data_IF_829650029549
#
_entry.id   IF_829650029549
#
_cell.length_a   1.000
_cell.length_b   1.000
_cell.length_c   1.000
_cell.angle_alpha   90.00
_cell.angle_beta   90.00
_cell.angle_gamma   90.00
#
_symmetry.space_group_name_H-M   'P 1'
#
loop_
_entity.id
_entity.type
_entity.pdbx_description
1 polymer ?
#
# COMPACT_ATOMS: atom_id res chain seq x y z
N UNK A 1 20.39 27.59 24.82
CA UNK A 1 21.97 27.73 24.95
C UNK A 1 22.69 26.52 25.21
N UNK A 2 23.50 25.88 25.05
CA UNK A 2 24.00 24.72 24.58
C UNK A 2 24.53 24.54 26.04
N UNK A 3 24.58 23.84 26.73
CA UNK A 3 25.47 23.21 27.92
C UNK A 3 27.09 22.66 27.26
N UNK A 4 27.83 23.04 26.44
CA UNK A 4 29.22 22.74 26.39
C UNK A 4 29.52 21.95 27.62
N UNK A 5 29.91 20.91 27.65
CA UNK A 5 30.21 20.39 28.76
C UNK A 5 31.81 20.58 29.36
N UNK A 6 31.94 21.08 30.39
CA UNK A 6 33.74 21.55 30.49
C UNK A 6 33.91 20.70 30.83
N UNK A 7 35.26 20.26 30.42
CA UNK A 7 36.18 19.24 31.10
C UNK A 7 36.75 19.95 32.45
N UNK A 8 35.94 19.41 33.66
CA UNK A 8 36.64 20.28 34.81
C UNK A 8 38.69 20.44 35.09
N UNK A 9 39.21 21.76 35.11
CA UNK A 9 40.74 21.74 34.46
C UNK A 9 41.36 20.76 36.03
N UNK A 10 40.63 20.45 37.02
CA UNK A 10 41.61 19.05 37.67
C UNK A 10 42.19 16.97 37.18
N UNK A 11 41.28 17.51 36.27
CA UNK A 11 41.42 16.15 35.57
C UNK A 11 42.84 15.90 34.83
N UNK A 12 43.21 17.39 34.33
CA UNK A 12 44.38 17.24 33.30
C UNK A 12 45.58 16.30 33.92
N UNK A 13 45.70 16.90 35.35
CA UNK A 13 46.57 16.58 36.28
C UNK A 13 46.84 14.74 36.36
N UNK A 14 45.75 13.65 36.43
CA UNK A 14 45.88 12.57 36.27
C UNK A 14 45.31 11.48 35.20
N UNK A 15 46.40 10.87 34.56
CA UNK A 15 46.58 9.99 33.44
C UNK A 15 45.59 9.11 33.43
N UNK A 16 45.06 8.77 34.53
CA UNK A 16 43.98 7.73 34.66
C UNK A 16 42.84 7.99 34.31
N UNK A 17 42.10 8.83 35.02
CA UNK A 17 41.24 9.24 35.12
C UNK A 17 40.88 10.13 33.76
N UNK A 18 42.03 11.06 33.07
CA UNK A 18 41.70 11.84 31.74
C UNK A 18 41.91 10.78 30.34
N UNK A 19 41.91 9.48 30.95
CA UNK A 19 42.04 8.02 29.60
C UNK A 19 40.52 7.67 29.82
N UNK A 20 40.04 7.65 30.68
CA UNK A 20 38.57 6.77 31.21
C UNK A 20 37.65 8.16 30.65
N UNK A 21 38.11 9.25 30.94
CA UNK A 21 36.73 10.87 30.62
C UNK A 21 37.07 10.85 29.13
N UNK A 22 37.69 10.48 28.85
CA UNK A 22 38.22 10.53 27.10
C UNK A 22 37.54 9.04 26.39
N UNK A 23 37.60 8.34 26.98
CA UNK A 23 36.85 7.00 26.31
C UNK A 23 35.36 6.89 26.57
N UNK A 24 34.64 7.55 27.75
CA UNK A 24 33.54 7.85 27.91
C UNK A 24 32.60 9.00 27.30
N UNK A 25 33.83 9.94 26.84
CA UNK A 25 33.26 10.93 25.58
C UNK A 25 33.37 10.55 23.97
N UNK A 26 34.66 9.76 24.11
CA UNK A 26 34.24 8.88 22.84
C UNK A 26 33.22 7.55 22.34
N UNK A 27 32.34 6.89 23.37
CA UNK A 27 31.46 6.32 23.48
C UNK A 27 30.56 7.14 23.60
N UNK A 28 30.13 8.16 24.42
CA UNK A 28 28.66 8.50 24.18
C UNK A 28 28.63 9.38 22.58
N UNK A 29 29.83 9.79 21.84
CA UNK A 29 29.60 10.06 20.70
C UNK A 29 29.65 9.25 19.52
N UNK A 30 30.26 7.91 20.14
CA UNK A 30 29.58 6.43 19.03
C UNK A 30 28.11 6.53 19.14
N UNK A 31 27.42 6.24 20.79
CA UNK A 31 26.33 6.06 20.58
C UNK A 31 25.92 6.87 19.92
N UNK A 32 26.05 8.14 20.04
CA UNK A 32 24.60 9.16 19.55
C UNK A 32 25.33 8.84 18.01
N UNK A 33 26.30 9.09 17.46
CA UNK A 33 26.32 8.50 16.03
C UNK A 33 25.37 7.45 15.68
N UNK A 34 25.29 6.20 16.27
CA UNK A 34 24.07 5.11 16.43
C UNK A 34 22.94 5.41 16.38
N UNK A 35 22.85 6.20 17.35
CA UNK A 35 21.46 6.75 17.10
C UNK A 35 20.81 7.86 16.31
N UNK A 36 22.04 8.29 15.59
CA UNK A 36 21.35 9.45 14.87
C UNK A 36 21.24 8.31 13.55
N UNK A 37 22.22 7.36 12.85
CA UNK A 37 22.22 6.78 11.63
C UNK A 37 20.90 5.61 11.85
N UNK A 38 20.77 5.43 12.81
CA UNK A 38 19.46 4.96 13.36
C UNK A 38 17.73 5.86 13.31
N UNK A 39 17.86 6.68 13.45
CA UNK A 39 16.86 7.62 13.30
C UNK A 39 16.58 8.13 11.95
N UNK A 40 17.99 8.12 11.31
CA UNK A 40 17.63 8.23 9.83
C UNK A 40 17.38 7.43 9.09
N UNK A 41 17.49 6.03 9.06
CA UNK A 41 17.50 5.04 9.00
C UNK A 41 15.41 4.97 8.99
N UNK A 42 15.30 5.11 10.20
CA UNK A 42 13.75 5.26 10.24
C UNK A 42 13.22 6.26 9.55
N UNK A 43 13.48 7.71 9.69
CA UNK A 43 13.29 8.88 8.53
C UNK A 43 13.01 8.03 7.51
N UNK A 44 14.28 7.15 6.98
CA UNK A 44 14.05 6.91 5.34
C UNK A 44 12.87 5.82 5.21
N UNK A 45 12.97 4.96 5.87
CA UNK A 45 11.81 3.81 5.91
C UNK A 45 10.64 4.42 6.09
N UNK A 46 9.82 5.47 7.12
CA UNK A 46 9.07 6.02 7.01
C UNK A 46 8.75 7.23 5.84
N UNK A 47 9.58 7.24 5.20
CA UNK A 47 9.59 8.24 3.44
C UNK A 47 9.03 6.95 2.81
N UNK A 48 9.71 5.80 2.72
CA UNK A 48 9.50 4.77 1.48
C UNK A 48 8.08 3.78 1.74
N UNK A 49 7.34 3.90 3.18
CA UNK A 49 6.23 3.73 3.14
C UNK A 49 5.38 4.66 3.07
N UNK A 50 5.39 5.82 3.38
CA UNK A 50 4.32 7.01 2.78
C UNK A 50 4.29 6.67 0.98
N UNK A 51 5.60 6.89 0.45
CA UNK A 51 5.46 7.00 -1.17
C UNK A 51 4.49 5.18 -1.39
N UNK A 52 4.70 3.91 -0.51
CA UNK A 52 4.16 2.97 -1.43
C UNK A 52 2.51 3.61 -0.71
N UNK A 53 2.31 4.00 0.47
CA UNK A 53 0.73 4.22 0.67
C UNK A 53 0.13 5.18 -0.25
N UNK A 54 0.69 6.06 -0.86
CA UNK A 54 0.38 6.72 -1.79
C UNK A 54 -0.10 5.84 -3.20
N UNK A 55 0.99 5.39 -3.57
CA UNK A 55 0.86 4.73 -4.70
C UNK A 55 -0.56 3.41 -4.72
N UNK A 56 -0.58 3.15 -3.21
CA UNK A 56 -1.83 2.18 -2.79
C UNK A 56 -3.43 2.80 -3.12
N UNK A 57 -3.43 4.14 -2.87
CA UNK A 57 -4.41 5.28 -2.73
C UNK A 57 -4.81 5.68 -4.26
N UNK A 58 -3.43 5.56 -4.92
CA UNK A 58 -4.02 6.01 -6.34
C UNK A 58 -4.55 4.48 -7.08
N UNK A 59 -3.81 3.63 -7.01
CA UNK A 59 -4.32 2.43 -7.25
C UNK A 59 -5.61 2.09 -6.88
N UNK A 60 -6.17 2.48 -5.69
CA UNK A 60 -7.74 2.52 -5.32
C UNK A 60 -8.72 2.84 -6.21
N UNK A 61 -8.41 4.31 -6.36
CA UNK A 61 -9.02 5.31 -7.39
C UNK A 61 -9.25 4.43 -8.83
N UNK A 62 -8.51 3.38 -9.40
CA UNK A 62 -8.84 2.53 -10.57
C UNK A 62 -9.35 1.25 -10.22
N UNK A 63 -9.80 1.45 -9.17
CA UNK A 63 -10.68 0.17 -8.50
C UNK A 63 -12.14 0.10 -8.85
N UNK A 64 -13.12 -0.30 -9.35
CA UNK A 64 -14.72 0.30 -9.71
C UNK A 64 -15.09 -0.17 -7.81
N UNK A 65 -15.27 1.41 -7.30
CA UNK A 65 -15.92 1.28 -5.97
C UNK A 65 -17.37 2.26 -5.70
N UNK A 66 -17.80 1.66 -4.93
CA UNK A 66 -19.25 2.94 -4.34
C UNK A 66 -18.92 3.86 -4.04
N UNK A 67 -19.90 5.16 -4.24
CA UNK A 67 -19.91 6.39 -3.34
C UNK A 67 -19.84 6.21 -1.91
N UNK A 68 -20.83 5.29 -1.08
CA UNK A 68 -20.50 4.79 0.20
C UNK A 68 -20.17 3.46 0.30
N UNK A 69 -19.04 3.50 -0.06
CA UNK A 69 -18.01 2.21 0.43
C UNK A 69 -17.20 2.02 1.10
N UNK A 70 -17.35 1.30 2.24
CA UNK A 70 -15.92 1.23 3.29
C UNK A 70 -14.36 1.14 2.11
N UNK A 71 -13.74 1.68 2.83
CA UNK A 71 -12.74 1.97 2.05
C UNK A 71 -11.81 0.25 2.32
N UNK A 72 -11.37 -0.16 1.14
CA UNK A 72 -11.11 -1.22 0.79
C UNK A 72 -9.64 -1.43 1.61
N UNK A 73 -9.56 -2.60 2.13
CA UNK A 73 -8.04 -3.25 2.67
C UNK A 73 -7.20 -3.00 1.33
N UNK A 74 -5.79 -3.52 2.02
CA UNK A 74 -4.41 -3.36 1.25
C UNK A 74 -4.56 -4.96 0.28
N UNK A 75 -5.30 -5.80 0.94
CA UNK A 75 -5.17 -7.23 0.52
C UNK A 75 -6.52 -6.94 -0.55
N UNK A 76 -7.49 -6.62 -0.17
CA UNK A 76 -8.30 -6.22 -0.71
C UNK A 76 -8.45 -5.53 -2.58
N UNK A 77 -7.43 -4.57 -2.17
CA UNK A 77 -7.34 -3.71 -3.10
C UNK A 77 -6.26 -4.12 -4.24
N UNK A 78 -5.78 -5.17 -3.80
CA UNK A 78 -5.04 -6.08 -4.65
C UNK A 78 -5.31 -6.91 -5.33
N UNK A 79 -6.36 -7.64 -4.14
CA UNK A 79 -6.97 -8.77 -4.93
C UNK A 79 -8.10 -7.98 -6.02
N UNK A 80 -8.79 -7.20 -5.89
CA UNK A 80 -9.64 -6.83 -6.76
C UNK A 80 -9.03 -6.14 -8.16
N UNK A 81 -7.78 -5.01 -7.99
CA UNK A 81 -7.14 -5.17 -9.24
C UNK A 81 -6.63 -5.95 -10.38
N UNK A 82 -5.94 -6.94 -9.01
CA UNK A 82 -5.94 -8.46 -10.18
C UNK A 82 -7.24 -9.02 -11.03
N UNK A 83 -8.58 -9.28 -10.63
CA UNK A 83 -9.48 -9.34 -10.82
C UNK A 83 -10.53 -8.36 -12.10
N UNK A 84 -9.70 -7.53 -11.71
CA UNK A 84 -10.26 -6.55 -12.78
C UNK A 84 -9.36 -6.09 -13.83
N UNK A 85 -8.36 -6.57 -13.67
CA UNK A 85 -7.35 -6.21 -15.02
C UNK A 85 -7.61 -7.82 -15.85
N UNK A 86 -7.65 -8.90 -15.64
CA UNK A 86 -8.33 -9.83 -15.73
C UNK A 86 -9.50 -9.90 -16.67
N UNK A 87 -10.66 -9.39 -16.18
CA UNK A 87 -11.61 -9.24 -16.60
C UNK A 87 -11.73 -8.21 -17.82
N UNK A 88 -10.85 -7.28 -17.84
CA UNK A 88 -10.52 -6.23 -18.75
C UNK A 88 -9.90 -6.84 -19.68
N UNK A 89 -8.87 -7.95 -19.61
CA UNK A 89 -8.07 -8.26 -20.84
C UNK A 89 -9.03 -9.10 -21.20
N UNK A 90 -9.71 -10.22 -20.64
CA UNK A 90 -11.11 -11.15 -21.39
C UNK A 90 -12.35 -9.88 -22.06
N UNK A 91 -12.33 -9.56 -21.92
CA UNK A 91 -13.18 -8.13 -22.43
C UNK A 91 -12.58 -8.21 -23.84
N UNK A 92 -11.58 -7.46 -23.77
CA UNK A 92 -10.85 -6.57 -25.08
C UNK A 92 -10.33 -7.87 -25.85
N UNK A 93 -9.73 -9.29 -25.35
CA UNK A 93 -9.64 -10.80 -25.93
C UNK A 93 -10.70 -10.90 -26.91
N UNK A 94 -12.08 -10.74 -26.75
CA UNK A 94 -13.71 -11.43 -27.34
C UNK A 94 -13.97 -10.52 -27.98
N UNK A 95 -13.98 -10.83 -29.15
CA UNK A 95 -15.19 -10.43 -30.42
C UNK A 95 -16.72 -10.23 -29.80
N UNK A 96 -16.83 -9.95 -29.19
CA UNK A 96 -18.38 -9.89 -28.46
C UNK A 96 -18.80 -9.20 -27.50
N UNK A 97 -19.63 -8.28 -27.60
CA UNK A 97 -20.27 -7.23 -26.88
C UNK A 97 -20.07 -7.27 -25.57
N UNK A 98 -19.44 -6.34 -24.76
CA UNK A 98 -19.35 -6.32 -23.39
C UNK A 98 -19.97 -6.86 -22.43
N UNK A 99 -21.26 -6.15 -22.65
CA UNK A 99 -22.14 -6.28 -21.86
C UNK A 99 -22.94 -7.69 -21.64
N UNK A 100 -22.82 -8.28 -23.43
CA UNK A 100 -23.34 -9.80 -23.36
C UNK A 100 -22.09 -11.01 -22.76
N UNK A 101 -20.89 -10.42 -22.75
CA UNK A 101 -19.82 -11.25 -22.50
C UNK A 101 -19.69 -11.25 -20.87
N UNK A 102 -19.78 -10.00 -20.38
CA UNK A 102 -20.30 -10.17 -18.74
C UNK A 102 -21.62 -10.59 -18.13
N UNK A 103 -22.45 -10.81 -18.71
CA UNK A 103 -23.77 -11.46 -18.26
C UNK A 103 -23.78 -12.82 -18.52
N UNK A 104 -23.11 -13.70 -19.54
CA UNK A 104 -22.79 -14.63 -19.73
C UNK A 104 -21.82 -15.41 -18.86
N UNK A 105 -20.72 -14.46 -18.60
CA UNK A 105 -19.92 -15.14 -17.54
C UNK A 105 -20.30 -15.20 -15.96
N UNK A 106 -21.18 -14.39 -15.43
CA UNK A 106 -21.53 -13.98 -14.31
C UNK A 106 -22.83 -15.15 -14.18
N UNK A 107 -23.38 -15.80 -15.24
CA UNK A 107 -24.36 -16.76 -15.39
C UNK A 107 -23.73 -17.96 -15.36
N UNK A 108 -22.86 -18.29 -16.02
CA UNK A 108 -22.25 -19.32 -15.55
C UNK A 108 -21.11 -19.52 -14.25
N UNK A 109 -20.94 -18.46 -13.54
CA UNK A 109 -20.19 -18.71 -12.46
C UNK A 109 -21.32 -18.77 -11.63
N UNK A 110 -22.56 -18.56 -11.84
CA UNK A 110 -23.89 -18.72 -10.56
C UNK A 110 -23.84 -20.41 -10.84
N UNK A 111 -23.83 -20.98 -12.53
CA UNK A 111 -23.98 -22.36 -12.60
C UNK A 111 -22.66 -23.60 -11.96
N UNK A 112 -21.89 -22.79 -11.41
CA UNK A 112 -20.44 -23.45 -10.61
C UNK A 112 -19.68 -23.61 -11.81
N UNK A 113 -19.77 -23.02 -13.08
CA UNK A 113 -19.06 -23.23 -14.28
C UNK A 113 -17.38 -22.58 -14.08
N UNK A 114 -16.70 -22.61 -13.71
CA UNK A 114 -15.60 -21.39 -13.44
C UNK A 114 -14.49 -21.43 -14.57
N UNK A 115 -14.71 -22.64 -15.34
CA UNK A 115 -13.96 -22.69 -16.77
C UNK A 115 -13.40 -21.73 -17.67
N UNK A 116 -12.81 -20.61 -17.35
CA UNK A 116 -12.92 -19.64 -18.10
C UNK A 116 -12.61 -18.31 -17.61
N UNK A 117 -13.59 -18.21 -16.18
CA UNK A 117 -13.51 -16.90 -15.98
C UNK A 117 -13.02 -16.43 -14.29
N UNK A 118 -11.75 -16.75 -13.71
CA UNK A 118 -10.81 -16.53 -13.04
C UNK A 118 -11.09 -15.09 -12.59
N UNK A 119 -11.62 -14.27 -13.04
CA UNK A 119 -11.99 -12.95 -12.41
C UNK A 119 -12.58 -12.75 -11.81
N UNK A 120 -14.31 -13.90 -11.85
CA UNK A 120 -15.10 -13.72 -11.00
C UNK A 120 -14.95 -14.33 -9.37
N UNK A 121 -14.79 -13.17 -8.63
CA UNK A 121 -14.86 -12.88 -7.13
C UNK A 121 -16.45 -12.61 -6.34
N UNK A 122 -16.34 -13.36 -5.60
CA UNK A 122 -17.89 -13.14 -4.93
C UNK A 122 -18.25 -11.34 -4.66
N UNK A 123 -16.97 -10.64 -4.10
CA UNK A 123 -16.59 -8.81 -4.22
C UNK A 123 -17.09 -8.41 -5.39
N UNK A 124 -16.27 -8.45 -6.81
CA UNK A 124 -16.51 -7.91 -8.26
C UNK A 124 -17.99 -8.30 -8.82
N UNK A 125 -18.94 -9.22 -8.82
CA UNK A 125 -19.98 -9.62 -8.74
C UNK A 125 -21.06 -9.22 -7.77
N UNK A 126 -20.65 -8.91 -6.72
CA UNK A 126 -21.18 -7.66 -5.91
C UNK A 126 -21.23 -6.30 -6.48
N UNK A 127 -20.43 -5.71 -6.60
CA UNK A 127 -20.02 -4.82 -7.79
C UNK A 127 -20.94 -4.81 -8.85
N UNK A 128 -20.93 -5.50 -9.50
CA UNK A 128 -21.42 -5.42 -10.83
C UNK A 128 -23.16 -5.62 -10.64
N UNK A 129 -23.20 -6.25 -9.50
CA UNK A 129 -24.90 -6.24 -9.45
C UNK A 129 -25.47 -4.90 -8.90
N UNK A 130 -24.42 -3.73 -8.19
CA UNK A 130 -25.04 -2.69 -7.85
C UNK A 130 -25.46 -1.93 -8.65
N UNK A 131 -24.32 -1.67 -10.03
CA UNK A 131 -24.40 -0.86 -10.66
C UNK A 131 -25.48 -0.77 -11.43
N UNK A 132 -26.15 0.54 -11.18
CA UNK A 132 -27.26 0.47 -11.67
C UNK A 132 -27.47 1.05 -13.38
N UNK A 133 -27.18 -0.21 -13.94
CA UNK A 133 -26.97 0.40 -15.59
C UNK A 133 -28.00 1.35 -16.23
N UNK A 134 -29.65 1.38 -16.02
CA UNK A 134 -30.47 2.38 -16.51
C UNK A 134 -30.16 4.17 -16.03
N UNK A 135 -29.24 3.79 -14.86
CA UNK A 135 -28.73 5.38 -14.26
C UNK A 135 -27.73 5.98 -15.01
N UNK A 136 -26.93 5.44 -16.04
CA UNK A 136 -26.43 5.51 -16.32
C UNK A 136 -25.90 5.34 -18.04
N UNK A 137 -27.27 5.33 -18.65
CA UNK A 137 -28.10 5.42 -19.82
C UNK A 137 -27.45 4.64 -20.76
N UNK A 138 -26.87 3.60 -19.91
CA UNK A 138 -26.61 2.12 -20.82
C UNK A 138 -27.94 1.06 -20.71
N UNK A 139 -28.78 1.55 -21.64
CA UNK A 139 -29.91 0.47 -21.98
C UNK A 139 -29.39 -0.58 -22.76
N UNK A 140 -29.31 -1.80 -22.10
CA UNK A 140 -29.32 -3.26 -22.77
C UNK A 140 -29.95 -3.01 -24.43
N UNK A 141 -29.59 -3.20 -25.15
CA UNK A 141 -30.03 -3.61 -26.48
C UNK A 141 -30.40 -5.07 -26.24
N UNK A 142 -31.90 -5.02 -26.06
CA UNK A 142 -32.89 -6.45 -26.37
C UNK A 142 -32.79 -7.44 -27.03
#
# INVERSE_FOLDING_TARGET
MESKDFIPIDILQNSKLKRNYSNIFSDKDSLNIEVEEREAANVRERKRMCSINVAFMDLKNYIPTFPYEKRLSKIDTLNLAIAYINMLEDLLSKDIDSYSYLKESVEQARRGQYNGVMWITSDLVARFKWINWKKLGITPIE
#
